data_IF_292351932762
#
_entry.id   IF_292351932762
#
_cell.length_a   1.000
_cell.length_b   1.000
_cell.length_c   1.000
_cell.angle_alpha   90.00
_cell.angle_beta   90.00
_cell.angle_gamma   90.00
#
_symmetry.space_group_name_H-M   'P 1'
#
loop_
_entity.id
_entity.type
_entity.pdbx_description
1 polymer ?
#
# COMPACT_ATOMS: atom_id res chain seq x y z
N UNK A 1 -17.59 9.01 3.56
CA UNK A 1 -16.58 8.24 3.05
C UNK A 1 -15.52 8.94 3.16
N UNK A 2 -14.43 8.47 3.64
CA UNK A 2 -12.86 8.92 3.57
C UNK A 2 -11.94 8.74 2.81
N UNK A 3 -10.86 9.52 2.56
CA UNK A 3 -9.60 8.75 1.61
C UNK A 3 -8.63 8.77 2.49
N UNK A 4 -7.94 7.64 2.43
CA UNK A 4 -6.16 7.67 3.77
C UNK A 4 -5.46 7.50 1.94
N UNK A 5 -4.35 8.43 2.38
CA UNK A 5 -3.17 8.07 1.37
C UNK A 5 -2.40 7.54 2.30
N UNK A 6 -1.57 6.54 1.70
CA UNK A 6 -0.52 5.53 2.46
C UNK A 6 0.36 5.74 1.83
N UNK A 7 1.87 5.98 2.73
CA UNK A 7 3.29 6.56 2.62
C UNK A 7 3.84 5.56 2.87
N UNK A 8 5.36 5.67 2.84
CA UNK A 8 6.13 5.26 3.98
C UNK A 8 7.61 6.35 3.72
N UNK A 9 8.40 6.22 4.80
CA UNK A 9 9.71 6.80 4.80
C UNK A 9 10.64 6.39 3.91
N UNK A 10 10.95 6.72 3.30
CA UNK A 10 12.40 6.16 1.54
C UNK A 10 13.44 6.05 2.69
N UNK A 11 14.51 5.06 2.38
CA UNK A 11 15.81 4.92 3.00
C UNK A 11 16.29 4.27 4.63
N UNK A 12 15.17 3.83 5.25
CA UNK A 12 15.05 3.10 6.25
C UNK A 12 14.70 2.17 6.25
N UNK A 13 13.77 1.33 6.01
CA UNK A 13 13.73 -0.07 6.08
C UNK A 13 14.57 -0.79 4.94
N UNK A 14 15.00 -1.29 5.26
CA UNK A 14 16.26 -2.19 4.14
C UNK A 14 17.84 -1.40 4.01
N UNK A 15 18.07 -0.70 5.32
CA UNK A 15 18.90 0.42 4.75
C UNK A 15 19.91 0.31 6.26
N UNK A 16 21.55 0.57 5.91
CA UNK A 16 22.08 0.77 7.60
C UNK A 16 21.95 2.14 7.76
N UNK A 17 22.00 2.21 9.01
CA UNK A 17 21.50 2.95 9.75
C UNK A 17 22.60 3.96 10.10
N UNK A 18 23.82 3.33 9.44
CA UNK A 18 25.12 4.21 10.09
C UNK A 18 25.79 4.65 8.73
N UNK A 19 25.46 4.18 7.78
CA UNK A 19 25.87 4.21 6.04
C UNK A 19 24.77 4.79 5.37
N UNK A 20 23.80 4.66 5.61
CA UNK A 20 22.67 4.91 4.67
C UNK A 20 22.71 4.00 2.94
N UNK A 21 23.26 3.15 3.12
CA UNK A 21 23.16 2.07 2.09
C UNK A 21 22.62 0.97 2.27
N UNK A 22 21.87 0.61 1.11
CA UNK A 22 21.02 -0.47 1.21
C UNK A 22 21.74 -1.74 1.64
N UNK A 23 20.56 -2.42 2.41
CA UNK A 23 21.53 -3.46 3.04
C UNK A 23 21.09 -4.70 1.60
N UNK A 24 20.72 -4.56 1.09
CA UNK A 24 20.75 -5.84 -0.29
C UNK A 24 20.29 -4.70 -1.58
N UNK A 25 19.89 -5.61 -2.58
CA UNK A 25 19.14 -5.22 -4.52
C UNK A 25 17.64 -4.82 -4.12
N UNK A 26 16.71 -5.36 -2.67
CA UNK A 26 15.69 -4.64 -3.08
C UNK A 26 15.55 -3.17 -2.37
N UNK A 27 16.61 -2.88 -1.93
CA UNK A 27 16.62 -0.96 -1.61
C UNK A 27 14.75 -0.90 -0.77
N UNK A 28 14.08 0.44 -1.50
CA UNK A 28 12.86 1.03 -1.08
C UNK A 28 11.77 0.24 -1.44
N UNK A 29 12.30 -1.22 -2.25
CA UNK A 29 11.26 -2.42 -1.97
C UNK A 29 10.28 -2.43 -1.12
N UNK A 30 11.45 -2.92 0.41
CA UNK A 30 11.13 -3.40 1.50
C UNK A 30 9.94 -2.28 2.17
N UNK A 31 9.65 -1.01 2.07
CA UNK A 31 8.71 -0.27 2.38
C UNK A 31 7.61 -0.41 1.66
N UNK A 32 7.75 -0.44 0.04
CA UNK A 32 6.74 -1.12 -0.64
C UNK A 32 5.84 -2.45 0.21
N UNK A 33 6.73 -3.26 0.73
CA UNK A 33 6.50 -4.68 0.71
C UNK A 33 5.93 -4.37 2.52
N UNK A 34 6.50 -3.88 3.26
CA UNK A 34 5.99 -3.18 4.66
C UNK A 34 4.52 -2.72 4.40
N UNK A 35 4.49 -1.59 3.94
CA UNK A 35 3.10 -0.67 3.68
C UNK A 35 2.01 -2.09 3.48
N UNK A 36 2.12 -2.46 2.44
CA UNK A 36 1.57 -3.65 1.78
C UNK A 36 0.31 -4.30 2.70
N UNK A 37 1.68 -5.27 3.42
CA UNK A 37 0.83 -6.06 4.63
C UNK A 37 0.56 -4.83 5.59
N UNK A 38 0.70 -3.74 6.31
CA UNK A 38 0.23 -2.46 6.77
C UNK A 38 -1.07 -2.31 5.91
N UNK A 39 -1.35 -2.32 4.80
CA UNK A 39 -2.65 -1.50 4.36
C UNK A 39 -3.34 -2.80 4.28
N UNK A 40 -3.49 -4.77 3.96
CA UNK A 40 -4.02 -5.16 3.92
C UNK A 40 -4.43 -5.53 5.70
N UNK A 41 -3.75 -5.09 6.65
CA UNK A 41 -4.30 -5.39 8.15
C UNK A 41 -5.25 -4.70 8.32
N UNK A 42 -5.29 -3.10 7.86
CA UNK A 42 -6.36 -2.04 7.81
C UNK A 42 -7.31 -2.30 6.55
N UNK A 43 -7.24 -3.02 5.45
CA UNK A 43 -8.29 -2.93 4.68
C UNK A 43 -9.29 -4.31 5.53
N UNK A 44 -8.69 -5.27 6.33
CA UNK A 44 -9.85 -6.59 6.65
C UNK A 44 -10.07 -6.35 8.33
N UNK A 45 -9.37 -4.81 9.07
CA UNK A 45 -10.24 -4.10 9.98
C UNK A 45 -11.16 -3.44 9.57
N UNK A 46 -11.43 -2.80 8.57
CA UNK A 46 -12.31 -1.82 8.04
C UNK A 46 -13.36 -2.78 7.52
N UNK A 47 -13.36 -3.99 6.90
CA UNK A 47 -14.30 -4.99 6.61
C UNK A 47 -15.12 -5.82 7.66
N UNK A 48 -14.55 -6.09 8.73
CA UNK A 48 -14.82 -6.48 10.37
C UNK A 48 -15.52 -5.44 10.89
N UNK A 49 -15.44 -3.98 10.41
CA UNK A 49 -16.54 -2.80 10.68
C UNK A 49 -17.72 -2.88 9.75
N UNK A 50 -17.46 -3.44 8.85
CA UNK A 50 -18.90 -3.15 8.11
C UNK A 50 -18.48 -2.45 6.59
N UNK A 51 -17.38 -2.20 6.80
CA UNK A 51 -17.15 -0.98 6.08
C UNK A 51 -16.16 -1.90 4.30
N UNK A 52 -16.27 -1.04 3.46
CA UNK A 52 -15.83 -1.23 2.41
C UNK A 52 -14.50 -0.59 1.82
N UNK A 53 -13.57 -0.64 1.02
CA UNK A 53 -12.50 -0.62 1.07
C UNK A 53 -12.59 -0.66 -0.50
N UNK A 54 -11.40 0.23 -1.53
CA UNK A 54 -10.79 0.49 -2.67
C UNK A 54 -9.59 1.37 -2.80
N UNK A 55 -8.31 0.02 -2.89
CA UNK A 55 -7.14 0.88 -3.11
C UNK A 55 -7.15 1.60 -4.65
N UNK A 56 -6.76 2.87 -4.58
CA UNK A 56 -6.19 3.12 -5.93
C UNK A 56 -5.19 3.41 -6.16
N UNK A 57 -3.98 2.85 -6.97
CA UNK A 57 -2.67 3.00 -7.43
C UNK A 57 -2.52 4.09 -8.55
N UNK A 58 -3.52 4.09 -9.11
CA UNK A 58 -3.55 5.27 -10.31
C UNK A 58 -4.10 6.89 -9.07
N UNK A 59 -2.64 7.67 -9.29
CA UNK A 59 -2.98 9.00 -8.56
C UNK A 59 -1.82 9.96 -9.15
N UNK A 60 -2.38 11.71 -8.76
CA UNK A 60 -1.36 12.06 -8.84
C UNK A 60 -0.93 12.56 -7.42
N UNK A 61 0.40 12.11 -7.86
CA UNK A 61 1.33 11.65 -6.55
C UNK A 61 1.38 13.24 -6.38
N UNK A 62 2.09 14.44 -7.24
CA UNK A 62 2.48 15.73 -7.30
C UNK A 62 1.22 16.59 -6.43
N UNK A 63 0.37 16.37 -7.25
CA UNK A 63 -0.77 17.24 -6.45
C UNK A 63 -1.31 17.10 -4.63
N UNK A 64 -1.00 15.65 -4.68
CA UNK A 64 -1.37 15.07 -3.37
C UNK A 64 -0.96 15.46 -2.37
N UNK A 65 0.81 15.43 -2.42
CA UNK A 65 2.20 15.85 -2.03
C UNK A 65 2.03 17.19 -1.21
N UNK A 66 1.28 18.11 -2.79
CA UNK A 66 1.58 19.52 -3.03
C UNK A 66 0.25 19.64 -1.47
N UNK A 67 -0.82 19.33 -2.03
CA UNK A 67 -1.99 19.48 -1.33
C UNK A 67 -2.10 19.31 0.35
N UNK A 68 -1.12 18.36 0.49
CA UNK A 68 -1.29 17.72 2.07
C UNK A 68 -0.40 17.77 2.48
N UNK A 69 0.78 18.40 2.08
CA UNK A 69 2.52 19.26 2.44
C UNK A 69 3.13 17.69 3.02
N UNK A 70 3.03 16.79 1.89
CA UNK A 70 4.01 15.43 2.42
C UNK A 70 5.45 15.62 2.24
N UNK A 71 6.17 15.54 3.23
CA UNK A 71 7.44 15.25 3.13
C UNK A 71 8.07 14.50 1.53
N UNK A 72 9.02 15.30 1.00
CA UNK A 72 9.88 14.13 -0.14
C UNK A 72 10.45 12.87 0.09
N UNK A 73 10.90 13.43 1.39
CA UNK A 73 11.20 11.53 2.18
C UNK A 73 10.20 10.71 2.83
N UNK A 74 9.00 11.20 2.22
CA UNK A 74 7.64 10.04 2.36
C UNK A 74 7.78 9.73 0.78
N UNK A 75 7.59 8.28 0.37
CA UNK A 75 7.10 7.72 -0.94
C UNK A 75 5.29 7.81 -0.42
N UNK A 76 4.34 8.55 -1.66
CA UNK A 76 3.32 8.31 -1.63
C UNK A 76 3.00 6.99 -2.48
N UNK A 77 2.57 6.07 -1.80
CA UNK A 77 1.88 4.79 -2.81
C UNK A 77 0.59 4.33 -3.16
N UNK A 78 -0.47 4.70 -2.35
CA UNK A 78 -2.05 4.76 -2.54
C UNK A 78 -2.13 5.35 -2.26
N UNK A 79 -3.72 5.48 -2.37
CA UNK A 79 -4.83 6.20 -2.19
C UNK A 79 -5.99 5.30 -1.33
N UNK A 80 -6.27 5.01 -0.39
CA UNK A 80 -7.49 3.87 0.02
C UNK A 80 -8.92 4.53 0.35
N UNK A 81 -10.12 4.57 -0.68
CA UNK A 81 -11.16 4.96 -0.03
C UNK A 81 -12.09 3.94 0.73
N UNK A 82 -12.22 4.55 1.88
CA UNK A 82 -13.48 4.20 2.95
C UNK A 82 -14.62 4.65 2.95
N UNK A 83 -15.57 3.34 3.02
CA UNK A 83 -16.90 3.91 3.29
C UNK A 83 -17.88 2.49 3.34
N UNK A 84 -19.15 2.81 2.85
CA UNK A 84 -19.73 2.26 2.61
C UNK A 84 -20.17 1.89 1.23
N UNK A 85 -20.11 1.04 0.65
CA UNK A 85 -20.24 0.75 -0.84
C UNK A 85 -21.33 0.71 -0.89
N UNK A 86 -21.58 0.86 -2.62
CA UNK A 86 -23.42 0.90 -2.52
C UNK A 86 -23.81 0.08 -4.32
N UNK A 87 -22.88 -0.94 -4.64
CA UNK A 87 -22.55 -1.74 -5.65
C UNK A 87 -21.99 -3.31 -4.89
N UNK A 88 -22.10 -4.27 -5.39
CA UNK A 88 -21.87 -5.80 -5.03
C UNK A 88 -21.00 -5.79 -6.11
N UNK A 89 -19.62 -5.57 -6.27
CA UNK A 89 -18.96 -5.65 -7.21
C UNK A 89 -18.47 -7.27 -8.21
N UNK A 90 -18.26 -7.91 -9.39
CA UNK A 90 -17.97 -9.05 -8.88
C UNK A 90 -16.75 -9.48 -8.91
N UNK A 91 -16.49 -10.61 -8.38
CA UNK A 91 -15.29 -11.19 -8.00
C UNK A 91 -13.75 -11.34 -8.69
N UNK A 92 -12.93 -10.34 -9.69
CA UNK A 92 -12.32 -11.24 -10.59
C UNK A 92 -11.72 -12.51 -10.15
N UNK A 93 -11.93 -13.25 -11.01
CA UNK A 93 -11.26 -14.85 -11.45
C UNK A 93 -9.58 -14.85 -10.84
N UNK A 94 -8.89 -15.74 -9.84
CA UNK A 94 -8.55 -15.67 -9.67
C UNK A 94 -7.75 -17.13 -10.42
N UNK A 95 -6.39 -17.28 -10.03
CA UNK A 95 -5.61 -17.89 -10.60
C UNK A 95 -5.79 -19.41 -9.51
N UNK A 96 -5.53 -20.35 -9.93
CA UNK A 96 -5.34 -21.71 -9.08
C UNK A 96 -4.38 -21.28 -7.96
N UNK A 97 -3.93 -22.41 -6.98
CA UNK A 97 -2.15 -22.26 -6.09
C UNK A 97 -1.50 -23.41 -7.11
N UNK A 98 -1.97 -24.40 -8.17
CA UNK A 98 -1.18 -24.87 -8.84
C UNK A 98 -0.74 -24.04 -9.80
N UNK A 99 -1.19 -23.03 -10.44
CA UNK A 99 -0.88 -21.92 -11.65
C UNK A 99 0.29 -20.83 -10.39
N UNK A 100 -0.05 -21.15 -9.53
CA UNK A 100 1.27 -19.09 -8.72
C UNK A 100 2.30 -20.18 -8.18
N UNK A 101 1.47 -20.94 -7.53
CA UNK A 101 2.67 -21.63 -5.82
C UNK A 101 3.59 -23.37 -6.97
N UNK A 102 4.58 -23.40 -6.66
CA UNK A 102 5.37 -24.15 -6.30
C UNK A 102 5.95 -25.10 -5.02
N UNK A 103 5.67 -26.09 -5.14
CA UNK A 103 6.13 -27.10 -4.06
C UNK A 103 7.33 -27.69 -4.70
N UNK A 104 8.29 -27.67 -3.69
CA UNK A 104 9.59 -28.03 -3.72
C UNK A 104 9.67 -29.29 -2.76
#
# INVERSE_FOLDING_TARGET
AALVVTTFVKDIVGFHANTGEAMNDCGNGWGYYDLGLHNENFILKAKELGLDTLIMGIRDEKAIREFLDIPEAEQIVAVIAVGYGNKDMARPQRKTVEEIAKFI
#
